data_IF_569604898624
#
_entry.id   IF_569604898624
#
_cell.length_a   1.000
_cell.length_b   1.000
_cell.length_c   1.000
_cell.angle_alpha   90.00
_cell.angle_beta   90.00
_cell.angle_gamma   90.00
#
_symmetry.space_group_name_H-M   'P 1'
#
loop_
_entity.id
_entity.type
_entity.pdbx_description
1 polymer ?
#
# COMPACT_ATOMS: atom_id res chain seq x y z
N UNK A 1 -27.84 -6.95 18.77
CA UNK A 1 -26.77 -6.35 19.58
C UNK A 1 -25.20 -7.08 19.39
N UNK A 2 -25.96 -8.34 19.77
CA UNK A 2 -24.47 -9.17 19.88
C UNK A 2 -23.54 -9.30 18.57
N UNK A 3 -23.71 -9.59 17.93
CA UNK A 3 -23.54 -9.93 15.94
C UNK A 3 -22.75 -8.38 15.85
N UNK A 4 -23.41 -7.53 16.17
CA UNK A 4 -22.89 -6.13 15.96
C UNK A 4 -21.29 -5.71 16.68
N UNK A 5 -21.61 -6.27 18.08
CA UNK A 5 -20.47 -5.98 19.02
C UNK A 5 -19.76 -6.23 18.98
N UNK A 6 -19.46 -8.37 18.62
CA UNK A 6 -18.83 -9.11 17.87
C UNK A 6 -18.04 -8.75 16.56
N UNK A 7 -18.41 -8.20 15.27
CA UNK A 7 -18.10 -8.18 14.36
C UNK A 7 -17.15 -6.67 13.98
N UNK A 8 -17.68 -5.49 14.66
CA UNK A 8 -17.12 -4.61 14.53
C UNK A 8 -16.05 -4.37 15.44
N UNK A 9 -15.38 -4.79 16.56
CA UNK A 9 -14.36 -5.31 17.01
C UNK A 9 -13.07 -5.09 16.69
N UNK A 10 -13.85 -6.49 16.12
CA UNK A 10 -12.87 -7.57 15.09
C UNK A 10 -12.08 -7.11 14.00
N UNK A 11 -13.41 -6.34 13.20
CA UNK A 11 -12.99 -5.81 12.09
C UNK A 11 -12.29 -4.66 11.43
N UNK A 12 -13.27 -3.51 12.57
CA UNK A 12 -12.42 -2.47 12.78
C UNK A 12 -11.73 -1.43 13.36
N UNK A 13 -11.61 -2.50 14.71
CA UNK A 13 -10.60 -2.10 15.61
C UNK A 13 -9.52 -2.70 15.56
N UNK A 14 -9.20 -3.47 15.30
CA UNK A 14 -8.10 -4.70 15.63
C UNK A 14 -6.59 -4.23 14.51
N UNK A 15 -7.16 -3.79 13.12
CA UNK A 15 -6.04 -3.29 12.05
C UNK A 15 -5.69 -1.59 12.85
N UNK A 16 -6.78 -0.74 12.84
CA UNK A 16 -6.20 0.20 13.07
C UNK A 16 -5.44 0.54 14.37
N UNK A 17 -5.88 -0.20 15.57
CA UNK A 17 -4.97 0.03 16.60
C UNK A 17 -3.23 -0.90 16.59
N UNK A 18 -3.41 -1.93 15.87
CA UNK A 18 -1.89 -2.67 15.12
C UNK A 18 -1.03 -1.60 14.52
N UNK A 19 -2.33 -0.55 13.75
CA UNK A 19 -1.52 0.03 12.78
C UNK A 19 -0.54 1.35 13.79
N UNK A 20 -0.95 1.49 15.41
CA UNK A 20 -0.66 3.01 15.64
C UNK A 20 0.59 2.61 16.26
N UNK A 21 0.20 1.03 16.68
CA UNK A 21 1.02 0.31 17.95
C UNK A 21 2.18 0.65 16.68
N UNK A 22 2.64 -0.02 16.01
CA UNK A 22 3.58 0.27 15.03
C UNK A 22 3.92 1.64 14.64
N UNK A 23 3.31 2.65 14.49
CA UNK A 23 4.37 3.66 14.24
C UNK A 23 4.91 4.10 15.47
N UNK A 24 4.80 4.02 16.56
CA UNK A 24 5.25 3.93 17.89
C UNK A 24 5.32 3.23 19.13
N UNK A 25 5.94 2.08 18.57
CA UNK A 25 5.87 0.89 19.27
C UNK A 25 6.63 1.32 21.15
N UNK A 26 7.34 2.11 20.91
CA UNK A 26 7.59 2.38 22.63
C UNK A 26 6.61 3.42 23.52
N UNK A 27 5.46 3.57 22.56
CA UNK A 27 4.60 4.99 23.25
C UNK A 27 3.39 4.51 23.05
N UNK A 28 2.89 3.63 21.96
CA UNK A 28 1.83 3.27 22.14
C UNK A 28 1.28 1.67 22.08
N UNK A 29 0.13 1.62 23.13
CA UNK A 29 -0.03 -0.07 23.87
C UNK A 29 -1.12 -0.12 22.76
N UNK A 30 -1.61 -1.72 22.47
CA UNK A 30 -2.86 -1.56 22.16
C UNK A 30 -4.09 -1.26 22.33
N UNK A 31 -4.33 -1.09 23.73
CA UNK A 31 -5.24 -0.49 24.46
C UNK A 31 -5.60 1.05 24.09
N UNK A 32 -3.96 1.53 24.24
CA UNK A 32 -4.10 3.16 23.47
C UNK A 32 -4.39 3.48 22.55
N UNK A 33 -4.14 2.41 20.95
CA UNK A 33 -4.16 2.05 20.21
C UNK A 33 -5.70 2.08 19.51
N UNK A 34 -6.94 1.13 20.52
CA UNK A 34 -8.00 0.85 20.31
C UNK A 34 -8.63 1.97 21.25
N UNK A 35 -8.44 2.39 21.54
CA UNK A 35 -9.18 3.74 22.30
C UNK A 35 -9.16 5.36 21.41
N UNK A 36 -8.24 5.61 20.24
CA UNK A 36 -7.79 6.61 19.50
C UNK A 36 -8.48 6.48 18.18
N UNK A 37 -8.43 5.00 17.90
CA UNK A 37 -9.48 4.31 16.91
C UNK A 37 -10.30 4.89 17.15
N UNK A 38 -11.23 4.37 18.03
CA UNK A 38 -13.03 4.56 18.82
C UNK A 38 -12.56 5.88 18.47
N UNK A 39 -12.20 7.17 19.09
CA UNK A 39 -11.87 8.59 19.37
C UNK A 39 -12.63 9.31 17.83
N UNK A 40 -11.57 8.35 16.91
CA UNK A 40 -11.53 9.04 15.19
C UNK A 40 -13.24 8.60 14.76
N UNK A 41 -13.15 7.22 14.68
CA UNK A 41 -14.30 6.89 14.66
C UNK A 41 -15.27 7.91 14.51
N UNK A 42 -15.62 7.82 16.00
CA UNK A 42 -16.35 8.39 16.24
C UNK A 42 -16.19 10.15 15.55
N UNK A 43 -15.36 11.14 15.66
CA UNK A 43 -14.78 11.75 15.18
C UNK A 43 -15.25 12.22 13.36
N UNK A 44 -15.33 11.18 13.15
CA UNK A 44 -15.38 11.04 11.59
C UNK A 44 -16.93 11.51 11.24
N UNK A 45 -17.64 11.23 11.92
CA UNK A 45 -18.75 11.41 12.17
C UNK A 45 -19.84 10.88 11.07
N UNK A 46 -19.85 9.24 10.99
CA UNK A 46 -20.03 8.56 9.81
C UNK A 46 -21.44 8.45 9.79
N UNK A 47 -22.39 9.15 10.27
CA UNK A 47 -24.13 9.09 10.25
C UNK A 47 -23.92 10.22 9.19
N UNK A 48 -22.86 11.47 8.91
CA UNK A 48 -23.44 12.21 7.86
C UNK A 48 -22.66 11.47 6.67
N UNK A 49 -21.96 10.78 6.56
CA UNK A 49 -21.77 9.87 4.93
C UNK A 49 -22.77 9.00 5.06
N UNK A 50 -23.50 8.19 5.60
CA UNK A 50 -24.57 7.30 5.26
C UNK A 50 -26.06 8.14 5.08
N UNK A 51 -26.10 9.54 5.23
CA UNK A 51 -27.26 10.29 4.83
C UNK A 51 -27.54 10.39 3.59
N UNK A 52 -26.90 10.06 2.95
CA UNK A 52 -26.98 9.89 1.62
C UNK A 52 -26.51 8.51 0.74
N UNK A 53 -27.00 7.82 -0.12
CA UNK A 53 -26.82 6.28 -0.07
C UNK A 53 -25.65 6.41 -1.89
N UNK A 54 -26.13 7.25 -2.53
CA UNK A 54 -25.57 7.99 -3.00
C UNK A 54 -23.97 8.99 -3.35
N UNK A 55 -23.75 9.14 -2.71
CA UNK A 55 -22.76 10.11 -1.62
C UNK A 55 -21.94 8.83 -0.92
N UNK A 56 -22.54 7.94 -0.31
CA UNK A 56 -21.67 6.94 0.46
C UNK A 56 -21.58 5.71 -0.54
N UNK A 57 -21.50 5.27 -1.37
CA UNK A 57 -21.38 4.67 -2.64
C UNK A 57 -20.74 4.78 -3.50
N UNK A 58 -20.82 6.24 -4.53
CA UNK A 58 -20.18 6.71 -4.95
C UNK A 58 -19.07 7.76 -4.75
N UNK A 59 -19.32 8.34 -3.90
CA UNK A 59 -18.34 9.37 -3.40
C UNK A 59 -17.23 8.82 -1.92
N UNK A 60 -17.68 7.66 -1.52
CA UNK A 60 -17.04 7.26 -0.13
C UNK A 60 -16.40 5.99 -0.64
N UNK A 61 -17.64 4.78 -0.70
CA UNK A 61 -16.67 3.48 -1.08
C UNK A 61 -15.89 3.30 -2.51
N UNK A 62 -16.62 4.19 -3.45
CA UNK A 62 -15.75 3.89 -4.67
C UNK A 62 -14.46 4.88 -4.54
N UNK A 63 -14.59 6.07 -4.31
CA UNK A 63 -13.27 6.66 -3.66
C UNK A 63 -12.36 6.01 -2.65
N UNK A 64 -12.51 5.45 -1.87
CA UNK A 64 -11.75 4.81 -0.87
C UNK A 64 -10.98 3.34 -1.38
N UNK A 65 -12.23 2.85 -2.39
CA UNK A 65 -11.82 1.67 -3.22
C UNK A 65 -10.52 2.25 -4.39
N UNK A 66 -10.69 3.36 -4.60
CA UNK A 66 -9.94 4.38 -5.80
C UNK A 66 -8.33 4.42 -5.27
N UNK A 67 -8.21 4.77 -3.54
CA UNK A 67 -6.81 4.67 -3.12
C UNK A 67 -6.21 3.45 -2.86
N UNK A 68 -7.17 2.55 -2.03
CA UNK A 68 -6.72 1.46 -1.65
C UNK A 68 -6.21 0.46 -2.34
N UNK A 69 -7.18 -0.17 -3.49
CA UNK A 69 -6.57 -0.55 -4.87
C UNK A 69 -5.68 -0.91 -5.34
N UNK A 70 -4.43 0.47 -5.72
CA UNK A 70 -3.51 0.33 -6.14
C UNK A 70 -2.58 0.11 -4.89
N UNK A 71 -2.58 0.09 -3.64
CA UNK A 71 -1.76 0.32 -2.35
C UNK A 71 -1.77 -1.84 -2.41
N UNK A 72 -3.02 -2.19 -2.35
CA UNK A 72 -3.18 -3.21 -2.30
C UNK A 72 -2.63 -4.39 -3.49
N UNK A 73 -2.29 -3.83 -4.70
CA UNK A 73 -2.03 -4.27 -5.98
C UNK A 73 -0.15 -3.85 -5.68
N UNK A 74 0.34 -3.40 -5.07
CA UNK A 74 2.01 -3.20 -4.95
C UNK A 74 2.01 -4.34 -4.26
N UNK A 75 1.25 -4.07 -2.99
CA UNK A 75 1.87 -5.34 -2.02
C UNK A 75 1.42 -7.03 -2.61
N UNK A 76 0.76 -7.24 -3.06
CA UNK A 76 0.28 -8.04 -3.65
C UNK A 76 1.68 -8.79 -4.71
N UNK A 77 1.87 -7.65 -5.77
CA UNK A 77 3.21 -7.92 -6.47
C UNK A 77 4.44 -8.28 -6.05
N UNK A 78 4.25 -7.82 -4.74
CA UNK A 78 5.54 -7.58 -4.35
C UNK A 78 6.06 -9.24 -3.82
N UNK A 79 5.03 -9.63 -2.87
CA UNK A 79 4.89 -10.76 -2.57
C UNK A 79 4.95 -11.94 -3.48
N UNK A 80 4.47 -11.85 -4.20
CA UNK A 80 3.97 -13.19 -5.13
C UNK A 80 4.70 -12.72 -6.35
N UNK A 81 4.78 -11.97 -7.38
CA UNK A 81 5.70 -11.56 -8.18
C UNK A 81 7.05 -11.86 -8.26
N UNK A 82 7.47 -10.18 -7.50
CA UNK A 82 8.34 -10.07 -7.69
C UNK A 82 9.95 -10.90 -6.64
N UNK A 83 9.24 -11.11 -5.52
CA UNK A 83 9.66 -12.10 -4.18
C UNK A 83 9.32 -13.64 -4.18
N UNK A 84 8.00 -13.53 -5.24
CA UNK A 84 8.29 -15.63 -4.89
C UNK A 84 7.72 -16.02 -3.67
N UNK A 85 7.11 -15.48 -2.61
CA UNK A 85 6.68 -15.93 -1.69
C UNK A 85 7.58 -15.45 -0.67
N UNK A 86 8.97 -15.56 -0.82
CA UNK A 86 10.29 -15.10 -0.09
C UNK A 86 10.51 -14.24 0.48
N UNK A 87 10.46 -14.29 1.98
CA UNK A 87 10.50 -12.80 2.61
C UNK A 87 11.38 -13.23 3.94
N UNK A 88 12.29 -12.27 4.05
CA UNK A 88 13.42 -12.28 5.26
C UNK A 88 12.81 -11.47 6.52
N UNK A 89 12.08 -11.98 7.14
CA UNK A 89 11.28 -12.04 8.39
C UNK A 89 12.45 -10.68 9.49
N UNK A 90 13.63 -10.64 9.50
CA UNK A 90 14.39 -10.48 10.34
C UNK A 90 14.55 -8.97 9.44
N UNK A 91 14.84 -8.84 8.22
CA UNK A 91 15.26 -7.61 7.63
C UNK A 91 13.70 -6.62 7.61
N UNK A 92 12.71 -7.28 7.80
CA UNK A 92 11.92 -6.33 8.07
C UNK A 92 11.76 -5.47 9.45
N UNK A 93 12.03 -5.98 10.04
CA UNK A 93 12.24 -5.37 11.58
C UNK A 93 13.48 -4.91 11.70
N UNK A 94 14.29 -4.46 10.62
CA UNK A 94 15.74 -4.39 10.61
C UNK A 94 15.62 -2.91 10.06
N UNK A 95 15.60 -1.81 11.04
CA UNK A 95 15.77 -0.26 10.52
C UNK A 95 17.27 0.08 10.01
N UNK A 96 17.44 1.16 9.00
CA UNK A 96 19.14 1.04 8.19
C UNK A 96 19.11 1.19 7.13
N UNK A 97 19.93 1.27 6.56
CA UNK A 97 20.94 1.60 5.02
C UNK A 97 21.12 -0.53 4.69
N UNK A 98 21.56 -1.35 5.69
CA UNK A 98 21.67 -2.50 5.49
C UNK A 98 20.78 -3.61 5.60
N UNK A 99 19.35 -3.07 6.04
CA UNK A 99 18.15 -3.58 5.37
C UNK A 99 17.25 -4.14 3.84
N UNK A 100 16.94 -5.11 3.49
CA UNK A 100 16.94 -5.50 2.22
C UNK A 100 15.73 -4.70 1.74
N UNK A 101 15.40 -3.99 2.79
CA UNK A 101 13.97 -3.33 2.66
C UNK A 101 13.65 -1.76 3.04
N UNK A 102 15.18 -1.05 2.73
CA UNK A 102 15.71 -0.25 3.27
C UNK A 102 15.45 1.10 1.71
N UNK A 103 15.73 0.26 1.12
CA UNK A 103 15.79 1.06 -0.48
C UNK A 103 16.25 2.39 -0.34
N UNK A 104 15.76 3.64 -0.93
CA UNK A 104 16.18 4.93 -0.82
C UNK A 104 16.11 5.64 0.71
N UNK A 105 16.63 5.64 1.09
CA UNK A 105 16.08 6.19 2.69
C UNK A 105 15.02 5.63 3.47
N UNK A 106 15.02 4.11 3.41
CA UNK A 106 13.93 4.15 3.90
C UNK A 106 12.05 3.77 2.98
N UNK A 107 12.33 4.34 1.96
CA UNK A 107 11.54 4.33 0.93
C UNK A 107 11.76 3.70 0.01
N UNK A 108 11.09 3.01 -0.63
CA UNK A 108 10.71 2.39 -2.04
C UNK A 108 10.17 2.66 -3.14
N UNK A 109 10.76 3.91 -4.04
CA UNK A 109 10.27 4.85 -4.68
C UNK A 109 9.57 4.21 -6.02
N UNK A 110 9.37 2.85 -6.44
CA UNK A 110 9.77 2.12 -7.51
C UNK A 110 7.44 1.92 -6.52
N UNK A 111 7.53 1.44 -5.41
CA UNK A 111 6.39 1.33 -4.53
C UNK A 111 5.31 2.46 -4.53
N UNK A 112 5.75 3.49 -4.44
CA UNK A 112 5.61 4.85 -4.25
C UNK A 112 4.77 5.38 -5.88
N UNK A 113 5.73 5.20 -6.77
CA UNK A 113 5.29 5.35 -8.60
C UNK A 113 4.19 5.00 -8.84
N UNK A 114 4.38 3.38 -8.16
CA UNK A 114 3.14 2.12 -8.69
C UNK A 114 1.26 3.04 -7.87
N UNK A 115 1.98 3.13 -6.89
CA UNK A 115 0.47 3.47 -6.59
C UNK A 115 -0.32 4.89 -6.92
N UNK A 116 1.13 5.92 -6.76
CA UNK A 116 0.35 7.22 -7.46
C UNK A 116 -0.32 6.94 -8.85
N UNK A 117 0.29 6.19 -9.78
CA UNK A 117 0.18 6.11 -11.13
C UNK A 117 -1.20 4.79 -11.24
N UNK A 118 -1.13 4.28 -9.99
CA UNK A 118 -2.55 2.73 -9.99
C UNK A 118 -3.57 4.04 -9.66
N UNK A 119 -3.01 5.06 -8.73
CA UNK A 119 -4.26 6.30 -8.44
C UNK A 119 -5.11 7.08 -9.59
N UNK A 120 -3.78 7.31 -10.45
CA UNK A 120 -4.55 8.31 -11.09
C UNK A 120 -5.26 8.72 -12.02
N UNK A 121 -5.59 7.33 -12.83
CA UNK A 121 -6.78 7.48 -13.78
C UNK A 121 -7.66 7.64 -13.42
N UNK A 122 -8.14 6.87 -11.84
CA UNK A 122 -9.51 7.03 -10.79
C UNK A 122 -9.76 8.51 -10.63
N UNK A 123 -8.55 9.39 -10.62
CA UNK A 123 -8.54 11.03 -9.63
C UNK A 123 -9.43 11.79 -10.33
N UNK A 124 -9.56 11.81 -11.94
CA UNK A 124 -10.95 12.57 -12.59
C UNK A 124 -12.67 12.30 -12.54
N UNK A 125 -12.73 11.44 -11.69
CA UNK A 125 -14.28 10.43 -11.64
C UNK A 125 -14.34 10.62 -10.07
N UNK A 126 -13.11 10.51 -9.49
CA UNK A 126 -13.63 10.59 -8.03
C UNK A 126 -13.84 12.22 -7.78
N UNK A 127 -13.53 13.09 -8.47
CA UNK A 127 -13.69 14.59 -8.25
C UNK A 127 -14.75 15.36 -8.82
N UNK A 128 -15.15 14.39 -9.67
CA UNK A 128 -16.58 14.70 -9.88
C UNK A 128 -17.52 14.28 -9.04
N UNK A 129 -17.46 12.95 -8.85
CA UNK A 129 -18.25 12.34 -7.53
C UNK A 129 -18.17 13.52 -6.11
N UNK A 130 -17.34 13.91 -5.80
CA UNK A 130 -16.63 14.68 -5.01
C UNK A 130 -17.30 16.18 -5.48
N UNK A 131 -17.92 16.92 -6.52
CA UNK A 131 -18.50 17.86 -6.79
C UNK A 131 -17.44 19.05 -7.35
N UNK A 132 -16.18 18.97 -6.93
CA UNK A 132 -14.85 19.66 -7.67
C UNK A 132 -15.05 19.68 -8.78
N UNK A 133 -15.03 18.87 -9.54
CA UNK A 133 -15.01 18.92 -11.20
C UNK A 133 -16.06 19.15 -12.03
N UNK A 134 -16.28 19.48 -12.84
CA UNK A 134 -16.98 19.40 -13.91
C UNK A 134 -17.17 18.97 -15.72
N UNK A 135 -17.84 18.58 -15.92
CA UNK A 135 -17.82 17.89 -17.74
C UNK A 135 -16.51 16.88 -17.41
N UNK A 136 -16.12 16.13 -16.53
CA UNK A 136 -15.41 14.51 -16.70
C UNK A 136 -16.12 13.89 -18.02
N UNK A 137 -15.30 13.38 -18.80
CA UNK A 137 -15.45 12.69 -20.17
C UNK A 137 -16.21 11.14 -19.38
N UNK A 138 -17.10 10.99 -19.88
CA UNK A 138 -17.98 9.05 -19.77
C UNK A 138 -16.53 8.26 -19.38
N UNK A 139 -15.82 8.13 -20.50
CA UNK A 139 -14.62 7.22 -20.11
C UNK A 139 -14.56 6.79 -18.91
N UNK A 140 -13.76 8.52 -17.72
CA UNK A 140 -13.32 8.11 -17.13
C UNK A 140 -13.90 8.27 -15.50
N UNK A 141 -15.21 8.14 -15.88
CA UNK A 141 -16.53 7.77 -15.00
C UNK A 141 -16.45 6.39 -14.83
N UNK A 142 -16.74 5.62 -16.14
CA UNK A 142 -16.33 4.43 -16.02
C UNK A 142 -15.23 3.60 -15.63
N UNK A 143 -13.92 4.13 -15.69
CA UNK A 143 -12.50 3.85 -14.74
C UNK A 143 -12.57 4.16 -13.75
N UNK A 144 -13.59 5.27 -13.06
CA UNK A 144 -13.51 5.23 -11.47
C UNK A 144 -14.80 4.16 -11.06
N UNK A 145 -15.79 3.81 -11.79
CA UNK A 145 -16.49 2.70 -11.04
C UNK A 145 -15.88 1.72 -11.15
N UNK A 146 -14.93 1.23 -12.21
CA UNK A 146 -13.81 0.01 -11.74
C UNK A 146 -12.99 0.38 -11.23
N UNK A 147 -12.64 1.21 -10.30
CA UNK A 147 -11.10 2.13 -9.99
C UNK A 147 -10.39 1.32 -8.89
N UNK A 148 -11.17 -0.10 -8.27
CA UNK A 148 -10.60 -0.96 -7.52
C UNK A 148 -9.98 -1.67 -8.80
N UNK A 149 -10.37 -2.13 -9.39
CA UNK A 149 -9.43 -3.11 -10.43
C UNK A 149 -8.83 -2.54 -11.61
N UNK A 150 -8.75 -1.19 -11.80
CA UNK A 150 -8.22 -0.44 -12.47
C UNK A 150 -6.83 -0.07 -11.63
N UNK A 151 -7.09 0.95 -10.50
CA UNK A 151 -5.85 0.74 -9.67
C UNK A 151 -5.43 -0.42 -9.21
N UNK A 152 -5.76 -1.47 -9.07
CA UNK A 152 -4.71 -2.60 -8.77
C UNK A 152 -4.22 -3.32 -9.73
N UNK A 153 -4.81 -3.38 -11.45
CA UNK A 153 -4.09 -3.77 -12.16
C UNK A 153 -2.80 -2.57 -12.55
N UNK A 154 -2.94 -1.50 -12.84
CA UNK A 154 -2.14 -0.44 -13.05
C UNK A 154 -1.06 -0.78 -12.06
N UNK A 155 -1.09 -0.47 -10.82
CA UNK A 155 -0.07 -0.60 -9.72
C UNK A 155 1.08 -1.79 -9.77
N UNK A 156 0.49 -2.86 -9.76
CA UNK A 156 0.95 -4.32 -9.93
C UNK A 156 2.00 -4.31 -11.46
N UNK A 157 1.28 -3.60 -11.92
CA UNK A 157 2.16 -3.86 -14.18
C UNK A 157 3.21 -2.59 -13.32
N UNK A 158 3.20 -1.58 -13.15
CA UNK A 158 3.92 -0.29 -12.59
C UNK A 158 4.79 -1.18 -11.95
N UNK A 159 4.49 -1.86 -10.50
CA UNK A 159 5.55 -1.78 -9.73
C UNK A 159 6.39 -3.10 -10.62
N UNK A 160 5.98 -4.52 -11.04
CA UNK A 160 6.37 -5.33 -11.73
C UNK A 160 7.53 -4.74 -12.81
N UNK A 161 6.95 -4.36 -13.29
CA UNK A 161 8.43 -3.31 -14.72
C UNK A 161 9.62 -2.52 -14.35
N UNK A 162 9.18 -1.32 -12.74
CA UNK A 162 10.06 -0.56 -11.95
C UNK A 162 11.03 -1.78 -11.38
N UNK A 163 10.52 -2.81 -10.78
CA UNK A 163 11.01 -3.42 -10.47
C UNK A 163 12.35 -4.28 -10.35
N UNK A 164 11.56 -4.77 -11.84
CA UNK A 164 12.49 -5.64 -13.11
C UNK A 164 13.47 -4.90 -13.34
N UNK A 165 13.25 -3.35 -13.84
CA UNK A 165 14.35 -2.34 -14.42
C UNK A 165 15.19 -2.37 -13.15
N UNK A 166 15.10 -2.02 -11.96
CA UNK A 166 16.25 -2.00 -10.84
C UNK A 166 16.80 -2.97 -10.66
N UNK A 167 16.41 -3.98 -10.89
CA UNK A 167 17.03 -4.95 -10.54
C UNK A 167 18.42 -5.61 -11.88
N UNK A 168 17.88 -5.17 -13.33
CA UNK A 168 19.41 -5.17 -14.13
C UNK A 168 19.84 -4.22 -13.67
N UNK A 169 19.21 -2.75 -13.46
CA UNK A 169 20.64 -2.29 -12.72
C UNK A 169 21.76 -2.10 -12.21
N UNK A 170 21.30 -3.12 -11.46
CA UNK A 170 22.05 -3.62 -9.73
C UNK A 170 23.11 -4.50 -9.98
N UNK A 171 22.88 -5.34 -11.23
CA UNK A 171 23.34 -6.21 -11.97
C UNK A 171 25.21 -6.23 -12.87
N UNK A 172 24.73 -5.06 -13.02
CA UNK A 172 25.82 -4.42 -14.27
C UNK A 172 26.82 -3.72 -13.32
N UNK A 173 26.96 -3.57 -12.53
CA UNK A 173 28.01 -2.42 -11.44
C UNK A 173 28.53 -3.80 -10.75
N UNK A 174 28.77 -4.99 -10.47
CA UNK A 174 29.45 -5.78 -9.83
C UNK A 174 31.13 -6.26 -10.39
N UNK A 175 31.69 -5.53 -9.46
CA UNK A 175 33.36 -5.72 -10.21
C UNK A 175 33.61 -7.23 -10.43
N UNK A 176 33.87 -8.01 -11.23
CA UNK A 176 34.18 -9.44 -11.38
C UNK A 176 35.72 -9.58 -10.56
N UNK A 177 35.23 -10.04 -9.31
CA UNK A 177 36.74 -10.76 -8.73
C UNK A 177 37.17 -11.10 -9.37
N UNK A 178 38.17 -11.17 -10.20
CA UNK A 178 39.40 -12.13 -10.96
C UNK A 178 40.11 -12.94 -9.97
N UNK A 179 39.81 -14.22 -10.31
CA UNK A 179 40.91 -15.45 -10.08
C UNK A 179 41.83 -15.60 -8.70
N UNK A 180 40.97 -16.08 -8.19
CA UNK A 180 41.67 -17.29 -6.92
C UNK A 180 42.94 -18.15 -7.32
N UNK A 181 43.94 -17.95 -7.38
CA UNK A 181 44.63 -19.09 -8.02
C UNK A 181 46.05 -18.88 -7.35
N UNK A 182 45.94 -20.12 -6.31
CA UNK A 182 47.57 -20.51 -5.78
C UNK A 182 47.36 -20.83 -4.11
N UNK A 183 47.13 -21.50 -4.13
CA UNK A 183 47.08 -21.88 -2.48
C UNK A 183 48.77 -22.53 -2.20
N UNK A 184 49.97 -22.31 -1.68
CA UNK A 184 51.06 -22.95 -1.63
C UNK A 184 50.91 -24.63 -0.85
N UNK A 185 51.42 -25.70 -1.24
CA UNK A 185 51.54 -27.07 -0.93
C UNK A 185 52.35 -27.18 0.27
N UNK A 186 51.81 -27.57 1.60
CA UNK A 186 52.96 -27.70 2.36
C UNK A 186 53.94 -29.29 2.10
N UNK A 187 55.51 -28.65 2.17
CA UNK A 187 56.56 -29.94 3.24
C UNK A 187 56.89 -28.87 3.32
#
# INVERSE_FOLDING_TARGET
MWATLTTNIAANVVAPANAFVNVAPRRLSFNTGALVTACIGLAIQPWKLISSSSGFINTWLVGYSALLGPVIGVVMADYWLVRRRQLDVDALYTSGPTSAYWYTGGWNPAAIAAVVLGTAPSLPGLLANAGVLQGVPPLLLSVYDAAWFVGVGVSTLVYCVLMAAASRFGSEGAPTSGGAGGAPSPA
#
